data_IF_129065580974
#
_entry.id   IF_129065580974
#
_cell.length_a   1.000
_cell.length_b   1.000
_cell.length_c   1.000
_cell.angle_alpha   90.00
_cell.angle_beta   90.00
_cell.angle_gamma   90.00
#
_symmetry.space_group_name_H-M   'P 1'
#
loop_
_entity.id
_entity.type
_entity.pdbx_description
1 polymer ?
#
# COMPACT_ATOMS: atom_id res chain seq x y z
N UNK A 1 46.34 8.13 69.73
CA UNK A 1 45.55 6.98 70.16
C UNK A 1 45.09 5.94 69.33
N UNK A 2 45.51 5.36 68.51
CA UNK A 2 43.91 5.00 67.18
C UNK A 2 44.35 3.66 67.41
N UNK A 3 43.25 2.95 67.95
CA UNK A 3 43.42 1.58 68.62
C UNK A 3 43.11 1.12 66.92
N UNK A 4 43.47 0.09 66.33
CA UNK A 4 43.53 -0.40 65.13
C UNK A 4 42.51 -1.93 65.72
N UNK A 5 41.58 -1.72 64.83
CA UNK A 5 40.62 -3.02 64.95
C UNK A 5 41.01 -4.22 64.40
N UNK A 6 42.06 -4.62 64.79
CA UNK A 6 42.56 -5.87 64.61
C UNK A 6 41.28 -6.88 65.67
N UNK A 7 40.30 -7.35 65.13
CA UNK A 7 39.24 -8.32 64.95
C UNK A 7 39.39 -8.81 63.92
N UNK A 8 40.38 -9.78 63.74
CA UNK A 8 40.68 -10.80 63.07
C UNK A 8 39.20 -11.19 61.97
N UNK A 9 39.16 -10.82 61.39
CA UNK A 9 38.48 -11.91 60.31
C UNK A 9 38.83 -13.48 60.63
N UNK A 10 38.03 -13.89 61.66
CA UNK A 10 38.39 -15.30 62.42
C UNK A 10 37.26 -15.57 60.98
N UNK A 11 37.59 -16.55 60.19
CA UNK A 11 36.67 -17.28 58.97
C UNK A 11 36.18 -18.35 59.60
N UNK A 12 34.37 -18.17 60.06
CA UNK A 12 33.80 -19.07 60.61
C UNK A 12 33.77 -20.09 59.75
N UNK A 13 33.68 -21.45 60.06
CA UNK A 13 33.21 -22.65 59.03
C UNK A 13 31.81 -22.21 58.98
N UNK A 14 31.24 -22.10 57.80
CA UNK A 14 29.31 -21.86 57.77
C UNK A 14 28.72 -23.19 58.14
N UNK A 15 27.54 -23.25 58.46
CA UNK A 15 26.63 -24.23 58.74
C UNK A 15 26.29 -24.82 57.72
N UNK A 16 26.35 -26.21 57.65
CA UNK A 16 26.56 -27.15 56.17
C UNK A 16 24.77 -26.72 55.91
N UNK A 17 24.74 -26.29 54.79
CA UNK A 17 23.22 -26.02 54.50
C UNK A 17 23.13 -24.81 53.72
N UNK A 18 23.37 -23.66 54.84
CA UNK A 18 22.99 -22.42 54.38
C UNK A 18 23.72 -21.58 53.20
N UNK A 19 24.92 -21.90 52.86
CA UNK A 19 25.23 -21.62 51.30
C UNK A 19 24.31 -22.11 49.96
N UNK A 20 23.92 -23.16 50.42
CA UNK A 20 22.54 -24.29 49.43
C UNK A 20 21.65 -23.37 49.46
N UNK A 21 20.60 -22.64 50.82
CA UNK A 21 19.53 -21.83 50.52
C UNK A 21 19.62 -20.71 50.11
N UNK A 22 20.79 -19.49 50.37
CA UNK A 22 21.10 -18.23 50.06
C UNK A 22 21.20 -18.73 48.06
N UNK A 23 22.07 -20.10 47.39
CA UNK A 23 21.64 -20.19 46.31
C UNK A 23 20.71 -20.45 45.04
N UNK A 24 19.95 -20.92 46.09
CA UNK A 24 18.60 -21.52 45.74
C UNK A 24 17.52 -20.45 45.64
N UNK A 25 18.08 -19.86 46.44
CA UNK A 25 16.74 -18.17 46.30
C UNK A 25 17.39 -17.23 45.50
N UNK A 26 18.70 -16.95 45.42
CA UNK A 26 19.37 -16.41 43.42
C UNK A 26 18.41 -17.43 42.87
N UNK A 27 18.56 -18.67 42.95
CA UNK A 27 18.62 -19.04 41.13
C UNK A 27 17.01 -19.44 41.09
N UNK A 28 16.11 -19.18 42.05
CA UNK A 28 14.75 -19.21 42.03
C UNK A 28 14.32 -18.03 41.70
N UNK A 29 14.58 -16.79 41.91
CA UNK A 29 14.78 -15.00 41.26
C UNK A 29 14.92 -15.10 40.01
N UNK A 30 15.98 -15.75 39.96
CA UNK A 30 16.57 -15.57 38.87
C UNK A 30 15.80 -16.25 37.21
N UNK A 31 15.32 -17.52 37.56
CA UNK A 31 14.08 -18.13 36.77
C UNK A 31 12.86 -17.59 37.01
N UNK A 32 12.32 -17.08 37.81
CA UNK A 32 11.12 -15.99 37.33
C UNK A 32 11.14 -15.01 36.81
N UNK A 33 12.53 -13.87 36.79
CA UNK A 33 13.30 -12.97 36.10
C UNK A 33 13.38 -13.36 34.21
N UNK A 34 13.62 -14.36 34.62
CA UNK A 34 14.02 -14.94 32.98
C UNK A 34 12.51 -15.37 32.84
N UNK A 35 11.46 -15.97 33.53
CA UNK A 35 10.20 -16.45 32.83
C UNK A 35 9.62 -15.15 32.52
N UNK A 36 9.61 -14.09 33.21
CA UNK A 36 8.34 -12.63 33.06
C UNK A 36 9.37 -12.37 31.81
N UNK A 37 10.74 -12.45 31.82
CA UNK A 37 10.66 -11.61 30.28
C UNK A 37 10.76 -12.26 28.92
N UNK A 38 10.40 -13.46 28.86
CA UNK A 38 9.99 -14.58 27.81
C UNK A 38 8.50 -14.06 27.90
N UNK A 39 7.76 -14.05 28.83
CA UNK A 39 6.41 -13.88 28.91
C UNK A 39 6.35 -12.33 27.74
N UNK A 40 7.15 -11.33 28.63
CA UNK A 40 7.09 -9.74 27.82
C UNK A 40 7.01 -9.85 26.33
N UNK A 41 8.11 -10.96 26.17
CA UNK A 41 8.70 -10.54 24.72
C UNK A 41 7.50 -11.58 23.68
N UNK A 42 6.41 -12.26 24.33
CA UNK A 42 5.74 -13.01 23.95
C UNK A 42 4.54 -12.13 23.54
N UNK A 43 4.17 -11.28 24.38
CA UNK A 43 3.19 -10.06 24.59
C UNK A 43 3.11 -9.04 23.41
N UNK A 44 4.29 -8.89 23.17
CA UNK A 44 4.73 -7.44 22.63
C UNK A 44 4.61 -8.53 20.74
N UNK A 45 5.29 -9.47 20.85
CA UNK A 45 4.99 -9.81 19.39
C UNK A 45 3.64 -10.50 19.09
N UNK A 46 2.68 -10.87 20.02
CA UNK A 46 1.55 -11.25 19.60
C UNK A 46 0.59 -9.53 19.68
N UNK A 47 1.17 -8.06 20.25
CA UNK A 47 0.71 -7.16 20.05
C UNK A 47 0.86 -6.55 18.80
N UNK A 48 2.06 -6.74 18.28
CA UNK A 48 3.00 -6.16 16.65
C UNK A 48 2.62 -7.03 16.12
N UNK A 49 2.02 -8.63 16.33
CA UNK A 49 1.81 -8.93 14.88
C UNK A 49 -0.34 -8.67 14.87
N UNK A 50 -1.36 -8.70 15.62
CA UNK A 50 -2.39 -8.26 16.05
C UNK A 50 -2.21 -7.11 15.24
N UNK A 51 -1.40 -5.85 15.45
CA UNK A 51 -1.85 -4.40 15.19
C UNK A 51 -1.25 -4.46 13.33
N UNK A 52 -0.31 -5.33 12.64
CA UNK A 52 -0.15 -5.73 11.71
C UNK A 52 -1.44 -5.98 10.86
N UNK A 53 -1.79 -7.40 11.35
CA UNK A 53 -3.03 -7.96 11.04
C UNK A 53 -4.60 -7.06 10.56
N UNK A 54 -4.68 -6.05 11.80
CA UNK A 54 -5.82 -5.32 11.48
C UNK A 54 -5.54 -4.08 10.51
N UNK A 55 -3.99 -3.67 10.93
CA UNK A 55 -3.52 -2.63 10.04
C UNK A 55 -3.58 -2.53 8.32
N UNK A 56 -3.49 -3.96 8.14
CA UNK A 56 -3.13 -4.70 6.77
C UNK A 56 -4.36 -5.07 6.32
N UNK A 57 -5.06 -5.41 7.02
CA UNK A 57 -5.88 -6.92 6.78
C UNK A 57 -7.06 -6.45 6.73
N UNK A 58 -7.75 -5.51 8.00
CA UNK A 58 -8.91 -5.22 8.01
C UNK A 58 -9.17 -3.76 7.92
N UNK A 59 -8.41 -2.48 7.88
CA UNK A 59 -8.13 -1.06 7.33
C UNK A 59 -7.94 -1.03 6.11
N UNK A 60 -8.00 -1.87 4.78
CA UNK A 60 -7.40 -1.48 3.74
C UNK A 60 -8.86 -1.02 2.91
N UNK A 61 -9.33 -0.51 3.42
CA UNK A 61 -11.28 0.00 3.25
C UNK A 61 -11.31 0.72 3.69
N UNK A 62 -10.60 2.14 4.66
CA UNK A 62 -10.78 3.49 4.73
C UNK A 62 -11.00 3.99 2.94
N UNK A 63 -11.74 3.49 2.15
CA UNK A 63 -12.39 3.80 0.77
C UNK A 63 -11.63 5.51 0.61
N UNK A 64 -10.76 6.17 -0.02
CA UNK A 64 -10.66 7.79 -0.18
C UNK A 64 -11.53 7.90 -0.73
N UNK A 65 -12.32 8.67 0.08
CA UNK A 65 -13.27 9.43 -0.02
C UNK A 65 -13.38 11.07 -0.92
N UNK A 66 -13.05 10.81 -2.09
CA UNK A 66 -12.76 11.98 -2.86
C UNK A 66 -14.09 12.58 -3.29
N UNK A 67 -14.16 13.96 -3.13
CA UNK A 67 -15.50 14.07 -3.67
C UNK A 67 -16.73 13.75 -3.27
N UNK A 68 -17.03 13.32 -1.95
CA UNK A 68 -18.28 12.71 -1.29
C UNK A 68 -18.01 11.31 -1.84
N UNK A 69 -17.55 10.14 -2.72
CA UNK A 69 -17.76 9.14 -3.29
C UNK A 69 -16.30 7.84 -3.54
N UNK A 70 -17.46 6.84 -2.75
CA UNK A 70 -16.45 6.27 -2.54
C UNK A 70 -15.63 5.54 -3.91
N UNK A 71 -13.96 4.86 -3.93
CA UNK A 71 -13.71 3.97 -5.10
C UNK A 71 -14.96 2.92 -5.47
N UNK A 72 -15.19 2.42 -4.36
CA UNK A 72 -16.26 1.01 -5.13
C UNK A 72 -17.41 1.41 -5.82
N UNK A 73 -18.05 2.96 -5.48
CA UNK A 73 -19.03 3.30 -6.02
C UNK A 73 -18.44 4.06 -7.72
N UNK A 74 -17.34 4.38 -7.41
CA UNK A 74 -17.18 5.14 -9.03
C UNK A 74 -16.68 3.61 -9.71
N UNK A 75 -16.79 2.67 -9.55
CA UNK A 75 -16.42 1.42 -10.27
C UNK A 75 -17.58 1.18 -10.74
N UNK A 76 -18.57 1.30 -10.07
CA UNK A 76 -20.16 0.85 -10.30
C UNK A 76 -21.26 2.19 -11.24
N UNK A 77 -20.11 3.00 -11.19
CA UNK A 77 -21.46 4.28 -11.90
C UNK A 77 -19.87 4.25 -13.31
N UNK A 78 -18.70 3.66 -13.40
CA UNK A 78 -18.00 3.47 -14.49
C UNK A 78 -18.48 3.73 -16.04
N UNK A 79 -19.34 2.34 -16.26
CA UNK A 79 -19.92 2.15 -17.01
C UNK A 79 -20.76 3.23 -17.76
N UNK A 80 -21.76 3.94 -16.81
CA UNK A 80 -22.86 5.33 -17.18
C UNK A 80 -21.74 6.20 -17.28
N UNK A 81 -20.83 6.35 -16.47
CA UNK A 81 -20.18 7.53 -16.74
C UNK A 81 -18.89 7.73 -18.36
N UNK A 82 -18.99 6.09 -18.85
CA UNK A 82 -17.88 6.26 -20.10
C UNK A 82 -18.94 6.25 -21.43
N UNK A 83 -20.79 5.53 -20.80
CA UNK A 83 -21.78 6.20 -21.85
C UNK A 83 -22.15 7.46 -21.39
N UNK A 84 -21.53 8.23 -21.03
CA UNK A 84 -22.28 9.71 -21.13
C UNK A 84 -23.49 10.08 -19.98
N UNK A 85 -24.44 8.51 -19.48
CA UNK A 85 -25.45 8.75 -19.49
C UNK A 85 -25.74 9.38 -17.47
N UNK A 86 -24.70 9.48 -17.54
CA UNK A 86 -24.47 9.77 -15.91
C UNK A 86 -25.15 11.32 -15.84
N UNK A 87 -26.08 11.71 -14.83
CA UNK A 87 -26.33 13.05 -14.83
C UNK A 87 -25.47 13.72 -14.51
N UNK A 88 -25.76 15.35 -14.67
CA UNK A 88 -24.64 16.27 -14.14
C UNK A 88 -23.75 16.58 -13.06
N UNK A 89 -24.37 16.52 -12.08
CA UNK A 89 -24.30 16.46 -10.71
C UNK A 89 -23.15 14.64 -10.34
N UNK A 90 -23.72 13.87 -10.95
CA UNK A 90 -22.73 12.14 -10.46
C UNK A 90 -21.64 12.48 -11.43
N UNK A 91 -21.51 13.35 -12.51
CA UNK A 91 -20.58 13.29 -13.26
C UNK A 91 -19.33 14.21 -13.19
N UNK A 92 -19.70 15.11 -12.06
CA UNK A 92 -18.69 16.18 -11.59
C UNK A 92 -18.01 15.80 -10.69
N UNK A 93 -19.17 14.78 -9.63
CA UNK A 93 -18.02 13.95 -8.09
C UNK A 93 -17.22 13.17 -8.94
N UNK A 94 -17.76 12.11 -9.98
CA UNK A 94 -16.78 11.24 -10.47
C UNK A 94 -15.22 11.79 -11.20
N UNK A 95 -15.82 13.17 -11.78
CA UNK A 95 -14.46 13.86 -12.29
C UNK A 95 -14.09 14.70 -11.11
N UNK A 96 -14.25 15.05 -10.06
CA UNK A 96 -13.61 15.47 -8.89
C UNK A 96 -12.99 13.93 -8.44
N UNK A 97 -13.44 12.79 -8.48
CA UNK A 97 -12.74 11.52 -7.81
C UNK A 97 -11.26 11.25 -8.79
N UNK A 98 -11.72 11.33 -9.87
CA UNK A 98 -10.52 11.11 -10.61
C UNK A 98 -9.50 11.77 -10.89
N UNK A 99 -9.90 13.00 -10.33
CA UNK A 99 -8.50 14.19 -10.39
C UNK A 99 -7.46 13.71 -9.13
N UNK A 100 -8.16 13.25 -7.80
CA UNK A 100 -6.97 12.89 -6.69
C UNK A 100 -6.97 11.23 -6.73
N UNK A 101 -7.92 10.27 -7.32
CA UNK A 101 -7.36 8.78 -7.58
C UNK A 101 -7.17 8.57 -8.62
N UNK A 102 -5.46 8.08 -8.67
CA UNK A 102 -4.51 7.45 -9.83
C UNK A 102 -5.14 6.34 -10.17
N UNK A 103 -5.40 5.13 -8.64
CA UNK A 103 -6.10 3.86 -9.10
C UNK A 103 -7.25 3.95 -9.44
N UNK A 104 -8.62 4.64 -8.93
CA UNK A 104 -9.71 4.91 -10.41
C UNK A 104 -9.05 5.14 -11.53
N UNK A 105 -8.48 6.29 -11.85
CA UNK A 105 -7.93 6.72 -13.63
C UNK A 105 -7.23 5.36 -14.05
N UNK A 106 -6.33 4.54 -13.93
CA UNK A 106 -6.20 3.07 -13.85
C UNK A 106 -7.17 2.53 -14.44
N UNK A 107 -7.57 2.05 -13.54
CA UNK A 107 -9.16 1.18 -13.97
C UNK A 107 -9.91 1.36 -14.78
N UNK A 108 -10.39 2.91 -15.22
CA UNK A 108 -11.39 3.32 -16.12
C UNK A 108 -10.43 3.36 -17.17
N UNK A 109 -9.31 3.66 -17.59
CA UNK A 109 -8.45 3.60 -18.89
C UNK A 109 -8.08 1.69 -19.37
N UNK A 110 -7.73 1.15 -18.40
CA UNK A 110 -8.07 -0.62 -18.57
C UNK A 110 -9.73 -1.32 -18.89
N UNK A 111 -10.74 -0.79 -18.30
CA UNK A 111 -12.20 -0.79 -18.86
C UNK A 111 -12.34 -0.17 -20.55
N UNK A 112 -11.88 0.86 -20.66
CA UNK A 112 -11.87 1.80 -21.98
C UNK A 112 -10.79 0.88 -23.29
N UNK A 113 -9.89 0.20 -22.25
CA UNK A 113 -9.81 -0.70 -23.85
C UNK A 113 -9.61 -2.03 -23.79
N UNK A 114 -10.44 -2.06 -23.00
CA UNK A 114 -11.46 -3.70 -22.72
C UNK A 114 -12.70 -3.75 -24.02
N UNK A 115 -13.52 -2.32 -23.91
CA UNK A 115 -14.57 -2.27 -24.61
C UNK A 115 -14.70 -2.22 -25.96
N UNK A 116 -13.37 -1.71 -26.31
CA UNK A 116 -13.02 -1.50 -27.87
C UNK A 116 -12.65 -2.81 -28.42
N UNK A 117 -13.39 -3.65 -28.95
CA UNK A 117 -13.00 -4.52 -29.86
C UNK A 117 -12.33 -4.11 -30.54
N UNK A 118 -10.88 -4.03 -30.61
CA UNK A 118 -10.01 -4.05 -31.91
C UNK A 118 -10.15 -3.86 -32.76
N UNK A 119 -11.29 -3.09 -33.43
CA UNK A 119 -11.31 -2.95 -35.25
C UNK A 119 -10.19 -2.69 -35.60
N UNK A 120 -8.99 -3.12 -35.56
CA UNK A 120 -8.18 -3.54 -36.41
C UNK A 120 -8.60 -3.97 -38.22
N UNK A 121 -9.61 -3.97 -38.69
CA UNK A 121 -9.92 -4.12 -39.68
C UNK A 121 -8.89 -2.55 -40.42
N UNK A 122 -7.39 -3.40 -40.73
CA UNK A 122 -7.21 -2.33 -41.23
C UNK A 122 -7.73 -2.78 -42.71
N UNK A 123 -8.48 -1.26 -43.19
CA UNK A 123 -8.80 -1.35 -44.60
C UNK A 123 -7.43 -0.58 -45.20
N UNK A 124 -7.37 -1.85 -45.88
CA UNK A 124 -6.70 -2.01 -47.00
C UNK A 124 -7.18 -1.16 -48.66
N UNK A 125 -7.05 -0.05 -48.36
CA UNK A 125 -7.33 0.80 -49.28
C UNK A 125 -6.45 0.48 -50.66
N UNK A 126 -7.03 -0.18 -52.11
CA UNK A 126 -6.01 -0.58 -52.66
C UNK A 126 -5.64 0.43 -53.15
N UNK A 127 -3.97 0.54 -53.60
CA UNK A 127 -3.16 1.15 -54.26
C UNK A 127 -3.06 1.57 -55.39
N UNK A 128 -3.96 1.26 -56.00
CA UNK A 128 -4.13 1.70 -57.67
C UNK A 128 -4.59 2.88 -58.22
N UNK A 129 -5.69 3.94 -57.67
CA UNK A 129 -5.94 4.86 -58.10
C UNK A 129 -5.59 6.16 -57.89
N UNK A 130 -4.24 6.44 -57.31
CA UNK A 130 -3.73 7.51 -57.45
C UNK A 130 -2.88 8.68 -58.42
N UNK A 131 -2.65 7.57 -59.54
CA UNK A 131 -1.67 8.16 -60.10
C UNK A 131 -2.54 9.07 -61.54
N UNK A 132 -4.37 8.98 -61.34
CA UNK A 132 -4.49 9.87 -62.50
C UNK A 132 -5.04 11.07 -62.50
N UNK A 133 -4.66 12.23 -61.69
CA UNK A 133 -4.81 13.44 -60.68
C UNK A 133 -3.36 14.68 -61.46
N UNK A 134 -2.44 13.79 -61.71
CA UNK A 134 -0.98 15.00 -61.62
C UNK A 134 -0.84 15.73 -62.74
N UNK A 135 -1.40 15.39 -64.23
CA UNK A 135 -0.85 15.71 -65.58
C UNK A 135 -1.75 16.92 -65.95
N UNK A 136 -2.88 17.22 -65.37
CA UNK A 136 -3.67 18.50 -66.19
C UNK A 136 -3.84 20.26 -65.76
N UNK A 137 -2.84 20.33 -64.91
CA UNK A 137 -3.02 21.54 -64.43
C UNK A 137 -1.90 22.34 -64.59
N UNK A 138 -1.01 22.26 -65.93
CA UNK A 138 0.47 22.87 -65.82
C UNK A 138 0.99 23.72 -66.82
N UNK A 139 -0.66 24.26 -67.62
CA UNK A 139 -0.26 24.80 -68.86
C UNK A 139 -1.48 26.11 -69.08
N UNK A 140 -1.26 26.97 -67.95
CA UNK A 140 -2.32 28.20 -68.18
C UNK A 140 -2.22 29.28 -67.04
N UNK A 141 -0.73 29.29 -67.08
CA UNK A 141 -0.29 30.64 -66.74
C UNK A 141 0.89 31.60 -67.56
N UNK A 142 1.22 31.44 -68.76
CA UNK A 142 1.53 32.07 -69.74
C UNK A 142 0.98 33.20 -70.11
N UNK A 143 1.35 34.04 -69.97
CA UNK A 143 1.32 35.84 -70.68
C UNK A 143 0.50 36.73 -70.23
N UNK A 144 0.65 37.88 -69.84
CA UNK A 144 0.66 39.12 -70.40
C UNK A 144 2.15 40.07 -70.14
N UNK A 145 2.33 41.03 -71.12
CA UNK A 145 3.52 42.21 -71.02
C UNK A 145 3.08 43.19 -70.18
#
# INVERSE_FOLDING_TARGET
MNQNNENHNEWQACRPGEVGRLVDGLQGRNRALAGQRRMVAAVLLLMTAFTGYYFVGVLPNANPNYGGIACSRLLELAPQFMAGTLDAEASSRVETHLTHCKHCQNKLKAMESKSMPRSATRVTLPREEIAMIAETSFSRFAHKP
#
